data_IF_776429643928
#
_entry.id   IF_776429643928
#
_cell.length_a   1.000
_cell.length_b   1.000
_cell.length_c   1.000
_cell.angle_alpha   90.00
_cell.angle_beta   90.00
_cell.angle_gamma   90.00
#
_symmetry.space_group_name_H-M   'P 1'
#
loop_
_entity.id
_entity.type
_entity.pdbx_description
1 polymer ?
#
# COMPACT_ATOMS: atom_id res chain seq x y z
N UNK A 1 -1.06 -19.00 -14.09
CA UNK A 1 -1.86 -17.99 -13.90
C UNK A 1 -0.90 -17.24 -12.37
N UNK A 2 -0.37 -16.34 -12.72
CA UNK A 2 0.09 -15.67 -11.34
C UNK A 2 -0.95 -15.55 -10.29
N UNK A 3 -0.48 -15.95 -8.99
CA UNK A 3 -1.24 -16.36 -7.80
C UNK A 3 -1.37 -14.91 -7.53
N UNK A 4 -2.64 -14.29 -6.91
CA UNK A 4 -2.75 -13.05 -6.09
C UNK A 4 -2.31 -12.78 -4.97
N UNK A 5 -1.44 -12.40 -4.19
CA UNK A 5 -1.44 -12.42 -2.88
C UNK A 5 -1.56 -10.65 -2.62
N UNK A 6 -1.73 -11.30 -0.88
CA UNK A 6 -1.83 -9.65 -0.10
C UNK A 6 -0.36 -9.74 0.16
N UNK A 7 -0.23 -8.25 0.59
CA UNK A 7 1.68 -7.63 0.68
C UNK A 7 1.20 -6.52 2.08
N UNK A 8 1.59 -6.60 2.94
CA UNK A 8 1.58 -5.38 4.01
C UNK A 8 3.01 -4.88 3.96
N UNK A 9 3.07 -3.27 3.39
CA UNK A 9 3.69 -2.26 3.14
C UNK A 9 3.70 -1.44 4.02
N UNK A 10 4.82 -1.57 5.01
CA UNK A 10 5.55 -0.35 6.20
C UNK A 10 6.18 0.66 5.62
N UNK A 11 5.54 2.03 5.90
CA UNK A 11 7.11 2.90 5.09
C UNK A 11 6.71 4.19 6.19
N UNK A 12 7.58 5.72 5.65
CA UNK A 12 7.13 6.69 6.38
C UNK A 12 7.04 7.80 4.78
N UNK A 13 6.12 8.38 4.81
CA UNK A 13 6.08 9.22 3.83
C UNK A 13 5.86 10.74 4.41
N UNK A 14 6.66 11.67 3.46
CA UNK A 14 6.67 12.88 3.80
C UNK A 14 5.46 14.26 3.33
N UNK A 15 4.91 14.39 4.07
CA UNK A 15 3.45 15.32 3.31
C UNK A 15 4.01 17.10 3.44
N UNK A 16 3.16 17.91 2.95
CA UNK A 16 3.72 18.94 3.07
C UNK A 16 5.04 19.58 3.31
N UNK A 17 6.15 19.67 1.97
CA UNK A 17 6.85 19.78 2.13
C UNK A 17 7.52 21.51 1.86
N UNK A 18 6.21 22.19 1.77
CA UNK A 18 6.61 23.82 1.52
C UNK A 18 6.23 24.53 2.41
N UNK A 19 5.43 24.09 3.72
CA UNK A 19 5.34 24.68 4.63
C UNK A 19 5.90 24.06 6.07
N UNK A 20 5.02 23.00 6.23
CA UNK A 20 5.28 22.19 7.22
C UNK A 20 5.67 20.55 6.86
N UNK A 21 7.22 20.22 6.69
CA UNK A 21 6.80 18.81 6.47
C UNK A 21 6.71 17.96 7.12
N UNK A 22 6.13 17.29 7.24
CA UNK A 22 5.37 16.30 8.02
C UNK A 22 5.70 14.61 7.78
N UNK A 23 6.65 13.88 8.56
CA UNK A 23 6.62 12.55 8.61
C UNK A 23 5.76 11.84 8.65
N UNK A 24 5.14 11.23 8.49
CA UNK A 24 3.73 10.24 8.94
C UNK A 24 4.18 8.82 8.36
N UNK A 25 4.03 7.51 9.38
CA UNK A 25 3.80 6.59 9.26
C UNK A 25 2.64 5.67 8.71
N UNK A 26 3.00 4.79 7.69
CA UNK A 26 1.89 3.84 7.11
C UNK A 26 2.02 2.95 7.07
N UNK A 27 0.68 2.56 7.08
CA UNK A 27 0.61 0.81 6.64
C UNK A 27 -0.45 0.55 5.59
N UNK A 28 -0.18 -0.20 4.20
CA UNK A 28 -0.61 -0.31 3.56
C UNK A 28 -0.96 -2.22 2.78
N UNK A 29 -2.31 -2.12 3.02
CA UNK A 29 -2.55 -3.53 2.07
C UNK A 29 -2.51 -3.75 1.48
N UNK A 30 -1.74 -4.21 0.29
CA UNK A 30 -2.05 -4.40 -1.03
C UNK A 30 -2.29 -5.97 -1.75
N UNK A 31 -2.86 -5.92 -2.54
CA UNK A 31 -2.99 -7.18 -3.68
C UNK A 31 -2.06 -7.14 -4.95
N UNK A 32 -1.23 -7.88 -4.75
CA UNK A 32 -0.23 -8.23 -5.97
C UNK A 32 0.18 -9.68 -6.47
N UNK A 33 1.14 -9.80 -7.67
CA UNK A 33 1.29 -10.60 -7.76
C UNK A 33 2.66 -11.18 -7.43
N UNK A 34 3.49 -10.20 -7.24
CA UNK A 34 5.03 -10.12 -6.21
C UNK A 34 5.37 -8.56 -5.69
N UNK A 35 5.92 -8.86 -4.66
CA UNK A 35 6.68 -7.48 -3.44
C UNK A 35 6.79 -6.46 -5.00
N UNK A 36 7.06 -6.29 -6.25
CA UNK A 36 7.90 -5.20 -6.77
C UNK A 36 6.40 -4.35 -7.07
N UNK A 37 5.83 -4.94 -7.84
CA UNK A 37 4.60 -4.56 -7.79
C UNK A 37 3.39 -4.03 -6.73
N UNK A 38 3.61 -4.68 -5.64
CA UNK A 38 2.67 -4.06 -4.35
C UNK A 38 3.43 -2.78 -4.10
N UNK A 39 5.14 -2.47 -3.87
CA UNK A 39 5.89 -1.34 -4.13
C UNK A 39 5.54 -0.01 -5.27
N UNK A 40 4.81 -0.48 -6.43
CA UNK A 40 4.62 0.31 -7.43
C UNK A 40 3.54 0.70 -7.16
N UNK A 41 2.38 -0.24 -6.88
CA UNK A 41 0.92 0.26 -6.61
C UNK A 41 1.17 1.55 -5.63
N UNK A 42 1.58 1.11 -4.85
CA UNK A 42 1.99 2.19 -3.11
C UNK A 42 2.76 3.48 -3.79
N UNK A 43 3.75 3.26 -4.50
CA UNK A 43 4.16 4.46 -5.11
C UNK A 43 2.87 5.53 -5.94
N UNK A 44 1.91 4.49 -6.89
CA UNK A 44 1.15 5.74 -7.92
C UNK A 44 0.50 6.03 -6.65
N UNK A 45 -0.31 5.35 -5.81
CA UNK A 45 -1.35 5.73 -4.95
C UNK A 45 -1.01 6.80 -4.29
N UNK A 46 0.16 7.07 -3.87
CA UNK A 46 0.77 7.86 -3.10
C UNK A 46 0.61 9.46 -4.21
N UNK A 47 1.42 8.93 -5.18
CA UNK A 47 1.23 9.90 -6.04
C UNK A 47 0.22 10.88 -6.15
N UNK A 48 -0.54 9.83 -7.05
CA UNK A 48 -2.35 10.23 -7.12
C UNK A 48 -3.25 10.77 -6.44
N UNK A 49 -3.20 10.30 -5.41
CA UNK A 49 -4.29 11.01 -4.11
C UNK A 49 -3.42 11.92 -3.59
N UNK A 50 -2.50 12.22 -2.83
CA UNK A 50 -1.87 12.84 -2.00
C UNK A 50 -0.50 13.78 -2.89
N UNK A 51 -0.39 13.90 -4.25
CA UNK A 51 0.64 14.26 -5.14
C UNK A 51 1.30 14.37 -4.68
N UNK A 52 2.28 13.60 -4.08
CA UNK A 52 3.26 13.01 -3.09
C UNK A 52 4.66 13.06 -4.14
N UNK A 53 5.82 13.12 -4.09
CA UNK A 53 7.03 12.41 -4.76
C UNK A 53 7.68 11.20 -4.11
N UNK A 54 7.87 10.31 -5.34
CA UNK A 54 8.63 8.86 -4.85
C UNK A 54 9.40 8.94 -3.66
N UNK A 55 10.33 10.04 -4.01
CA UNK A 55 11.70 10.51 -3.37
C UNK A 55 11.23 10.27 -1.90
N UNK A 56 9.63 11.17 -1.61
CA UNK A 56 9.50 11.75 -0.62
C UNK A 56 8.65 10.37 0.72
N UNK A 57 8.81 9.07 -0.34
CA UNK A 57 7.98 7.80 0.47
C UNK A 57 9.37 6.38 0.75
N UNK A 58 9.45 6.39 1.93
CA UNK A 58 10.42 5.71 2.52
C UNK A 58 9.61 3.60 2.78
N UNK A 59 10.06 3.21 1.98
CA UNK A 59 9.43 1.76 2.63
C UNK A 59 10.34 1.19 3.52
N UNK A 60 10.23 0.94 4.33
CA UNK A 60 10.62 0.38 5.51
C UNK A 60 10.49 -1.42 5.59
N UNK A 61 9.56 -1.47 5.07
CA UNK A 61 9.24 -3.33 5.40
C UNK A 61 8.11 -3.66 4.22
N UNK A 62 7.90 -4.77 3.76
CA UNK A 62 7.13 -5.28 3.02
C UNK A 62 7.38 -6.68 3.31
N UNK A 63 6.19 -7.41 3.35
CA UNK A 63 5.99 -8.54 3.92
C UNK A 63 4.76 -9.52 3.23
N UNK A 64 4.60 -10.10 2.63
CA UNK A 64 3.36 -11.36 2.44
C UNK A 64 2.57 -11.60 3.83
N UNK A 65 1.04 -11.34 3.71
CA UNK A 65 0.68 -11.38 4.73
C UNK A 65 -0.63 -12.60 4.42
N UNK A 66 -1.20 -13.11 5.17
CA UNK A 66 -2.71 -13.97 4.80
C UNK A 66 -3.51 -13.18 5.29
N UNK A 67 -4.77 -13.89 4.35
CA UNK A 67 -6.36 -12.47 4.70
C UNK A 67 -7.11 -12.68 6.31
N UNK A 68 -6.48 -13.44 6.77
CA UNK A 68 -6.55 -14.13 8.06
C UNK A 68 -6.01 -12.93 9.06
N UNK A 69 -4.91 -11.97 8.78
CA UNK A 69 -3.73 -11.55 9.86
C UNK A 69 -4.23 -10.32 9.77
N UNK A 70 -4.96 -9.66 8.75
CA UNK A 70 -5.65 -8.11 8.37
C UNK A 70 -6.28 -7.64 9.26
N UNK A 71 -5.80 -6.84 10.23
CA UNK A 71 -6.60 -5.89 11.56
C UNK A 71 -7.79 -5.38 11.06
N UNK A 72 -7.73 -5.22 9.70
CA UNK A 72 -9.12 -4.40 9.71
C UNK A 72 -10.12 -5.14 8.66
N UNK A 73 -11.35 -5.34 9.29
CA UNK A 73 -12.31 -5.80 8.91
C UNK A 73 -12.71 -5.65 7.29
N UNK A 74 -12.58 -4.13 6.65
CA UNK A 74 -12.93 -3.97 5.65
C UNK A 74 -11.92 -3.68 4.42
N UNK A 75 -10.42 -4.17 4.84
CA UNK A 75 -9.51 -4.32 3.76
C UNK A 75 -10.01 -5.66 3.66
N UNK A 76 -10.20 -6.71 4.95
CA UNK A 76 -10.39 -8.28 4.64
C UNK A 76 -11.32 -7.98 3.74
N UNK A 77 -12.84 -7.78 3.76
CA UNK A 77 -13.71 -8.02 2.86
C UNK A 77 -13.34 -7.22 1.67
N UNK A 78 -12.94 -6.41 1.22
CA UNK A 78 -11.93 -6.31 0.00
C UNK A 78 -11.29 -6.90 -0.44
N UNK A 79 -10.10 -7.21 0.33
CA UNK A 79 -9.29 -8.60 0.18
C UNK A 79 -9.99 -9.92 -0.54
N UNK A 80 -11.10 -10.48 0.16
CA UNK A 80 -12.14 -11.25 -0.77
C UNK A 80 -13.07 -10.97 -1.97
N UNK A 81 -12.85 -10.19 -2.26
CA UNK A 81 -13.47 -9.65 -3.47
C UNK A 81 -12.58 -9.64 -4.80
N UNK A 82 -12.46 -10.76 -5.17
CA UNK A 82 -11.75 -10.76 -6.55
C UNK A 82 -12.45 -10.56 -8.14
N UNK A 83 -13.63 -10.27 -8.25
CA UNK A 83 -14.00 -9.60 -9.09
C UNK A 83 -15.36 -8.79 -8.73
N UNK A 84 -15.51 -7.27 -9.47
CA UNK A 84 -16.35 -6.85 -9.34
C UNK A 84 -16.46 -7.06 -11.10
N UNK A 85 -18.03 -7.36 -11.02
CA UNK A 85 -18.33 -7.94 -12.74
C UNK A 85 -19.30 -6.32 -12.88
N UNK A 86 -19.44 -5.75 -13.65
CA UNK A 86 -20.40 -5.03 -14.34
C UNK A 86 -20.71 -5.76 -15.40
#
# INVERSE_FOLDING_TARGET
MSEIKIYQVKGTAVFNLSEFPTKQKFVKYVRATNEKQAIEYVYTQFGSKNKIKRSNIKIEEVKEVNSNEIPDRTIKDIGKLDKIIL
#
